data_IF_807062744165
#
_entry.id   IF_807062744165
#
_cell.length_a   1.000
_cell.length_b   1.000
_cell.length_c   1.000
_cell.angle_alpha   90.00
_cell.angle_beta   90.00
_cell.angle_gamma   90.00
#
_symmetry.space_group_name_H-M   'P 1'
#
loop_
_entity.id
_entity.type
_entity.pdbx_description
1 polymer ?
#
# COMPACT_ATOMS: atom_id res chain seq x y z
N UNK A 1 26.63 14.48 -22.10
CA UNK A 1 27.20 15.70 -20.60
C UNK A 1 26.60 15.60 -18.99
N UNK A 2 26.06 14.44 -18.99
CA UNK A 2 25.63 13.93 -17.34
C UNK A 2 26.27 13.45 -17.09
N UNK A 3 27.26 12.16 -17.28
CA UNK A 3 28.03 11.12 -17.17
C UNK A 3 29.95 11.56 -17.13
N UNK A 4 30.01 13.20 -17.65
CA UNK A 4 31.18 13.84 -17.96
C UNK A 4 31.26 14.79 -16.78
N UNK A 5 29.99 15.13 -15.64
CA UNK A 5 30.54 15.93 -14.42
C UNK A 5 30.97 15.11 -12.93
N UNK A 6 31.67 15.36 -12.39
CA UNK A 6 31.72 14.59 -11.12
C UNK A 6 29.93 14.16 -10.44
N UNK A 7 30.55 13.06 -9.55
CA UNK A 7 29.67 12.60 -8.72
C UNK A 7 28.79 13.49 -7.77
N UNK A 8 29.64 13.88 -6.91
CA UNK A 8 29.19 14.91 -5.73
C UNK A 8 28.72 16.47 -6.61
N UNK A 9 29.04 17.06 -7.67
CA UNK A 9 28.82 17.84 -8.29
C UNK A 9 27.26 18.62 -7.99
N UNK A 10 26.87 19.48 -7.70
CA UNK A 10 25.33 20.36 -8.05
C UNK A 10 24.97 20.65 -9.15
N UNK A 11 25.92 20.36 -10.56
CA UNK A 11 25.74 20.45 -11.90
C UNK A 11 24.88 19.46 -12.26
N UNK A 12 25.34 18.06 -11.47
CA UNK A 12 24.55 16.59 -11.71
C UNK A 12 23.17 17.35 -11.68
N UNK A 13 22.57 17.79 -10.62
CA UNK A 13 21.15 18.05 -10.13
C UNK A 13 20.25 18.79 -11.22
N UNK A 14 21.36 19.60 -11.69
CA UNK A 14 20.76 20.79 -12.42
C UNK A 14 20.60 20.11 -13.98
N UNK A 15 21.83 19.44 -14.67
CA UNK A 15 21.26 18.81 -15.81
C UNK A 15 20.35 17.74 -15.42
N UNK A 16 19.71 16.59 -14.04
CA UNK A 16 18.94 15.33 -14.20
C UNK A 16 17.48 16.15 -13.91
N UNK A 17 17.25 17.74 -13.60
CA UNK A 17 16.34 18.56 -13.91
C UNK A 17 15.67 18.86 -15.46
N UNK A 18 16.82 19.00 -16.24
CA UNK A 18 16.47 19.17 -17.58
C UNK A 18 16.52 17.97 -18.42
N UNK A 19 16.85 16.97 -17.35
CA UNK A 19 17.08 15.42 -18.49
C UNK A 19 15.06 15.01 -18.44
N UNK A 20 14.49 15.28 -16.90
CA UNK A 20 13.06 14.99 -16.56
C UNK A 20 12.50 15.85 -17.42
N UNK A 21 12.61 17.10 -17.58
CA UNK A 21 11.86 17.77 -18.63
C UNK A 21 11.90 18.16 -19.88
N UNK A 22 12.92 17.37 -20.53
CA UNK A 22 13.41 16.58 -21.88
C UNK A 22 12.28 15.63 -22.23
N UNK A 23 12.80 14.60 -21.14
CA UNK A 23 11.91 13.51 -21.39
C UNK A 23 10.43 13.54 -21.55
N UNK A 24 10.30 14.29 -20.50
CA UNK A 24 8.90 14.46 -20.81
C UNK A 24 7.92 15.02 -21.98
N UNK A 25 8.62 15.56 -22.46
CA UNK A 25 8.60 16.24 -24.29
C UNK A 25 8.87 15.20 -25.10
N UNK A 26 9.34 14.28 -24.80
CA UNK A 26 9.98 13.43 -25.93
C UNK A 26 8.73 12.38 -25.22
N UNK A 27 7.87 12.11 -24.08
CA UNK A 27 7.44 10.98 -23.99
C UNK A 27 8.54 9.54 -23.49
N UNK A 28 9.73 9.68 -23.35
CA UNK A 28 10.63 9.02 -22.60
C UNK A 28 10.72 8.48 -21.19
N UNK A 29 9.24 8.63 -20.53
CA UNK A 29 9.79 8.90 -19.20
C UNK A 29 9.96 7.34 -18.23
N UNK A 30 9.94 6.21 -19.17
CA UNK A 30 10.17 4.45 -18.62
C UNK A 30 11.50 5.05 -18.33
N UNK A 31 12.57 5.21 -18.66
CA UNK A 31 13.43 5.38 -18.85
C UNK A 31 13.93 6.53 -17.39
N UNK A 32 13.34 7.43 -17.01
CA UNK A 32 13.31 8.39 -15.77
C UNK A 32 12.72 7.11 -15.10
N UNK A 33 11.87 6.36 -15.01
CA UNK A 33 11.37 5.22 -13.61
C UNK A 33 12.60 4.14 -13.56
N UNK A 34 13.74 4.28 -13.89
CA UNK A 34 14.60 3.11 -13.63
C UNK A 34 15.11 3.93 -12.79
N UNK A 35 15.64 5.05 -13.30
CA UNK A 35 16.45 5.94 -12.01
C UNK A 35 15.96 6.34 -11.32
N UNK A 36 14.34 6.47 -10.87
CA UNK A 36 13.85 6.82 -9.46
C UNK A 36 14.70 5.50 -8.10
N UNK A 37 14.97 4.38 -8.14
CA UNK A 37 15.66 3.88 -7.60
C UNK A 37 16.40 4.27 -7.09
N UNK A 38 17.29 4.61 -8.15
CA UNK A 38 18.88 5.70 -7.43
C UNK A 38 18.75 7.01 -6.46
N UNK A 39 17.79 7.48 -6.99
CA UNK A 39 17.16 8.46 -6.24
C UNK A 39 17.43 8.89 -5.34
N UNK A 40 17.26 8.23 -4.26
CA UNK A 40 17.81 8.69 -2.56
C UNK A 40 19.51 8.35 -2.68
N UNK A 41 19.96 6.98 -3.31
CA UNK A 41 21.63 7.69 -3.34
C UNK A 41 21.97 9.04 -3.71
N UNK A 42 21.58 9.50 -5.10
CA UNK A 42 21.93 10.17 -5.62
C UNK A 42 21.67 11.58 -5.07
N UNK A 43 20.79 12.12 -3.85
CA UNK A 43 20.01 13.14 -3.51
C UNK A 43 21.48 13.00 -2.13
N UNK A 44 21.76 11.61 -1.50
CA UNK A 44 22.49 11.72 -0.65
C UNK A 44 24.23 12.01 -1.24
N UNK A 45 24.60 11.73 -2.60
CA UNK A 45 25.88 12.17 -3.02
C UNK A 45 25.97 13.88 -3.10
N UNK A 46 24.77 14.19 -3.85
CA UNK A 46 24.60 15.64 -4.24
C UNK A 46 24.55 16.78 -2.49
N UNK A 47 24.27 15.92 -1.64
CA UNK A 47 24.24 17.18 -0.23
C UNK A 47 22.75 17.92 -0.65
N UNK A 48 21.54 17.40 -1.13
CA UNK A 48 20.73 18.59 -1.53
C UNK A 48 19.97 19.26 -0.24
N UNK A 49 20.16 20.56 -0.68
CA UNK A 49 19.07 21.41 0.92
C UNK A 49 17.75 20.54 0.43
N UNK A 50 17.07 20.77 1.11
CA UNK A 50 15.60 20.53 2.13
C UNK A 50 14.37 21.26 0.50
N UNK A 51 14.91 22.75 0.78
CA UNK A 51 14.56 23.10 -0.67
C UNK A 51 15.01 22.72 -1.84
N UNK A 52 15.29 22.22 -2.18
CA UNK A 52 16.13 21.50 -3.57
C UNK A 52 15.58 20.56 -3.78
N UNK A 53 15.15 19.34 -2.64
CA UNK A 53 14.76 17.87 -2.91
C UNK A 53 13.63 17.94 -3.10
N UNK A 54 12.72 19.21 -1.86
CA UNK A 54 11.17 19.70 -2.56
C UNK A 54 10.97 19.91 -4.15
N UNK A 55 11.62 20.55 -4.31
CA UNK A 55 11.92 21.08 -5.53
C UNK A 55 11.86 19.95 -6.89
N UNK A 56 12.86 19.37 -6.47
CA UNK A 56 12.70 17.82 -7.44
C UNK A 56 11.62 16.75 -7.11
N UNK A 57 11.22 16.26 -6.51
CA UNK A 57 10.03 15.36 -6.04
C UNK A 57 8.66 16.15 -6.49
N UNK A 58 8.73 17.33 -6.30
CA UNK A 58 7.70 18.20 -6.88
C UNK A 58 7.81 18.55 -8.88
N UNK A 59 8.85 18.25 -9.47
CA UNK A 59 9.06 18.18 -10.53
C UNK A 59 8.83 16.95 -10.88
N UNK A 60 9.51 15.86 -10.74
CA UNK A 60 9.53 14.69 -10.44
C UNK A 60 7.55 14.38 -10.88
N UNK A 61 6.49 14.35 -10.07
CA UNK A 61 5.46 13.82 -9.67
C UNK A 61 4.50 15.35 -10.76
N UNK A 62 4.97 16.15 -11.58
CA UNK A 62 4.02 16.70 -12.19
C UNK A 62 4.86 16.06 -13.67
N UNK A 63 5.85 15.83 -14.07
CA UNK A 63 6.22 15.18 -15.28
C UNK A 63 6.14 14.11 -15.58
N UNK A 64 5.89 12.99 -14.84
CA UNK A 64 5.32 12.15 -14.26
C UNK A 64 4.26 11.95 -14.28
N UNK A 65 3.03 12.98 -14.27
CA UNK A 65 1.99 12.39 -14.30
C UNK A 65 1.45 12.76 -15.23
N UNK A 66 2.17 13.18 -15.93
CA UNK A 66 1.39 13.97 -17.84
C UNK A 66 1.35 12.32 -18.40
N UNK A 67 2.16 11.39 -17.95
CA UNK A 67 2.21 10.07 -18.83
C UNK A 67 1.28 9.08 -17.91
N UNK A 68 -0.15 8.52 -18.43
CA UNK A 68 -0.73 7.23 -17.59
C UNK A 68 -0.30 6.14 -17.65
N UNK A 69 1.23 5.75 -17.98
CA UNK A 69 1.84 4.62 -17.90
C UNK A 69 2.68 4.78 -16.18
N UNK A 70 3.66 6.33 -16.01
CA UNK A 70 3.86 6.34 -14.70
C UNK A 70 3.15 7.23 -13.55
N UNK A 71 1.68 7.01 -13.35
CA UNK A 71 0.90 7.53 -12.84
C UNK A 71 1.11 7.01 -10.97
N UNK A 72 1.78 6.15 -10.99
CA UNK A 72 1.79 5.17 -9.65
C UNK A 72 3.37 5.74 -9.14
N UNK A 73 4.35 5.83 -10.08
CA UNK A 73 5.72 6.76 -9.65
C UNK A 73 5.57 8.11 -9.91
N UNK A 74 4.90 9.15 -10.46
CA UNK A 74 4.40 10.30 -10.07
C UNK A 74 3.59 10.74 -8.48
N UNK A 75 3.00 9.42 -8.08
CA UNK A 75 2.16 8.93 -6.69
C UNK A 75 2.96 9.08 -5.57
N UNK A 76 4.06 8.32 -6.08
CA UNK A 76 5.21 8.12 -4.99
C UNK A 76 6.10 9.17 -4.89
N UNK A 77 6.76 10.04 -5.94
CA UNK A 77 6.93 11.00 -6.24
C UNK A 77 6.40 11.89 -4.92
N UNK A 78 4.74 12.28 -5.22
CA UNK A 78 4.47 13.00 -4.40
C UNK A 78 4.29 12.58 -2.95
N UNK A 79 3.99 10.98 -2.40
CA UNK A 79 4.03 11.29 -0.97
C UNK A 79 5.35 11.40 -0.46
N UNK A 80 6.51 10.99 -1.20
CA UNK A 80 7.78 11.57 -0.43
C UNK A 80 8.07 13.22 -0.40
N UNK A 81 7.48 14.44 -1.36
CA UNK A 81 7.35 15.33 -1.20
C UNK A 81 6.78 15.86 0.15
N UNK A 82 5.29 15.72 0.21
CA UNK A 82 4.64 15.26 1.38
C UNK A 82 5.10 14.83 3.09
N UNK A 83 5.66 14.25 2.72
CA UNK A 83 6.74 13.23 3.84
C UNK A 83 7.94 14.22 4.41
N UNK A 84 8.21 15.25 3.20
CA UNK A 84 9.29 16.19 4.06
C UNK A 84 8.79 17.40 4.73
N UNK A 85 7.21 17.29 4.64
CA UNK A 85 6.63 17.94 6.06
C UNK A 85 6.28 17.36 7.22
N UNK A 86 6.55 16.01 7.59
CA UNK A 86 6.11 14.96 8.32
C UNK A 86 6.68 16.23 9.64
N UNK A 87 6.22 16.56 10.90
CA UNK A 87 5.84 16.89 11.88
C UNK A 87 6.74 18.54 11.97
N UNK A 88 6.48 19.33 10.68
CA UNK A 88 6.59 20.69 10.40
C UNK A 88 4.68 21.47 10.13
N UNK A 89 4.40 21.06 11.24
CA UNK A 89 2.85 22.11 11.74
C UNK A 89 2.65 23.34 11.11
N UNK A 90 3.60 23.77 11.14
CA UNK A 90 3.57 25.20 10.69
C UNK A 90 3.48 25.78 9.47
N UNK A 91 4.84 24.88 8.53
CA UNK A 91 4.51 25.05 7.24
C UNK A 91 3.16 24.54 6.06
N UNK A 92 2.78 23.25 6.86
CA UNK A 92 1.93 22.76 6.10
C UNK A 92 0.50 23.24 6.01
N UNK A 93 0.03 24.31 6.52
CA UNK A 93 -1.18 25.05 6.41
C UNK A 93 -1.36 26.41 5.18
N UNK A 94 -0.47 26.17 4.38
CA UNK A 94 -0.73 26.78 2.93
C UNK A 94 -1.20 26.17 2.19
N UNK A 95 -2.36 26.95 1.88
CA UNK A 95 -2.98 26.33 0.37
C UNK A 95 -2.38 25.29 -0.75
N UNK A 96 -1.21 25.69 -1.12
CA UNK A 96 -0.40 25.22 -1.88
C UNK A 96 -0.38 23.92 -1.84
N UNK A 97 0.17 23.49 -0.42
CA UNK A 97 0.27 22.44 -0.05
C UNK A 97 -0.96 21.71 0.18
N UNK A 98 -1.73 22.34 0.85
CA UNK A 98 -3.57 21.75 0.81
C UNK A 98 -4.04 21.05 -0.23
N UNK A 99 -3.72 22.12 -1.79
CA UNK A 99 -4.10 21.77 -2.59
C UNK A 99 -3.53 20.20 -3.63
N UNK A 100 -1.83 20.25 -3.20
CA UNK A 100 -1.08 18.80 -3.62
C UNK A 100 -1.38 17.94 -2.71
N UNK A 101 -1.82 17.68 -1.74
CA UNK A 101 -2.17 16.66 -0.18
C UNK A 101 -3.87 16.22 -0.90
N UNK A 102 -4.89 17.48 -1.54
CA UNK A 102 -5.96 16.74 -2.50
C UNK A 102 -5.59 16.11 -3.80
N UNK A 103 -4.84 16.61 -4.06
CA UNK A 103 -4.44 16.06 -5.52
C UNK A 103 -3.52 14.55 -5.15
N UNK A 104 -3.03 14.63 -3.79
CA UNK A 104 -2.67 13.33 -3.33
C UNK A 104 -3.72 12.16 -3.46
N UNK A 105 -4.53 12.92 -2.64
CA UNK A 105 -5.57 11.95 -2.47
C UNK A 105 -6.17 11.63 -3.54
N UNK A 106 -7.03 12.54 -4.49
CA UNK A 106 -7.38 12.13 -5.46
C UNK A 106 -6.90 11.13 -6.30
N UNK A 107 -5.43 11.06 -6.66
CA UNK A 107 -4.16 10.22 -6.99
C UNK A 107 -4.48 9.01 -6.80
N UNK A 108 -4.47 8.67 -5.10
CA UNK A 108 -4.43 7.63 -4.89
C UNK A 108 -6.22 6.52 -4.71
N UNK A 109 -6.89 7.86 -5.09
CA UNK A 109 -8.49 7.18 -5.34
C UNK A 109 -8.53 6.62 -6.72
N UNK A 110 -7.91 7.71 -7.87
CA UNK A 110 -8.14 7.21 -8.79
C UNK A 110 -7.77 5.69 -9.70
N UNK A 111 -6.53 5.72 -9.23
CA UNK A 111 -5.09 4.64 -9.62
C UNK A 111 -6.16 3.37 -8.92
N UNK A 112 -6.55 2.09 -9.79
CA UNK A 112 -6.52 1.26 -9.55
C UNK A 112 -5.36 0.37 -8.95
N UNK A 113 -4.32 0.51 -8.63
CA UNK A 113 -3.40 -0.27 -8.26
C UNK A 113 -2.73 -0.13 -6.71
N UNK A 114 -3.27 1.74 -6.25
CA UNK A 114 -3.00 1.62 -5.48
C UNK A 114 -4.03 1.73 -4.34
N UNK A 115 -3.57 0.82 -3.10
CA UNK A 115 -4.80 -0.01 -2.29
C UNK A 115 -4.51 0.06 -1.14
N UNK A 116 -3.04 0.59 -0.81
CA UNK A 116 -2.61 0.85 0.77
C UNK A 116 -3.30 2.62 0.68
N UNK A 117 -3.82 3.04 1.71
CA UNK A 117 -4.11 4.19 2.01
C UNK A 117 -3.76 4.87 3.17
N UNK A 118 -3.39 3.62 4.44
CA UNK A 118 -2.83 3.63 5.72
C UNK A 118 -1.38 5.20 5.93
N UNK A 119 -0.48 4.51 4.60
CA UNK A 119 0.34 5.39 4.28
C UNK A 119 0.21 6.99 3.79
N UNK A 120 -0.86 6.87 2.94
CA UNK A 120 -1.56 8.64 2.65
C UNK A 120 -1.65 9.36 3.79
N UNK A 121 -2.71 8.40 4.13
CA UNK A 121 -3.36 9.15 5.49
C UNK A 121 -2.44 9.31 6.96
N UNK A 122 -1.50 8.75 6.86
CA UNK A 122 -0.73 9.14 8.47
C UNK A 122 0.07 10.37 7.85
N UNK A 123 0.28 10.80 6.86
CA UNK A 123 0.76 12.26 6.50
C UNK A 123 0.79 13.27 7.35
N UNK A 124 1.17 13.82 8.02
CA UNK A 124 0.48 15.38 8.73
C UNK A 124 -0.14 16.40 7.65
N UNK A 125 0.50 16.54 6.17
CA UNK A 125 -0.53 17.59 5.71
C UNK A 125 -1.77 16.78 4.88
N UNK A 126 -2.02 15.83 5.35
CA UNK A 126 -3.09 15.21 4.58
C UNK A 126 -4.12 14.66 6.36
N UNK A 127 -3.61 14.88 7.18
CA UNK A 127 -4.23 15.21 8.65
C UNK A 127 -4.60 16.47 8.76
N UNK A 128 -3.85 17.30 8.23
CA UNK A 128 -4.10 19.19 8.14
C UNK A 128 -5.49 19.07 7.62
N UNK A 129 -5.93 18.70 6.42
CA UNK A 129 -7.40 18.51 5.68
C UNK A 129 -8.13 17.94 6.32
N UNK A 130 -8.23 17.60 7.56
CA UNK A 130 -9.36 16.63 8.39
C UNK A 130 -10.49 16.67 8.12
N UNK A 131 -11.25 18.39 8.08
CA UNK A 131 -12.73 18.63 7.98
C UNK A 131 -13.47 18.52 6.16
N UNK A 132 -12.15 17.95 5.23
CA UNK A 132 -12.49 18.19 4.01
C UNK A 132 -13.20 16.71 3.42
N UNK A 133 -13.84 16.87 2.31
CA UNK A 133 -15.35 15.46 1.72
C UNK A 133 -13.87 14.86 1.17
N UNK A 134 -12.92 14.70 0.86
CA UNK A 134 -12.23 14.37 0.22
C UNK A 134 -11.08 13.07 1.34
N UNK A 135 -10.86 13.98 1.83
CA UNK A 135 -10.73 12.69 3.45
C UNK A 135 -11.42 11.89 4.23
N UNK A 136 -12.66 12.77 4.17
CA UNK A 136 -13.65 12.04 4.45
C UNK A 136 -14.15 10.45 3.50
N UNK A 137 -13.61 10.68 2.34
CA UNK A 137 -13.75 9.68 1.12
C UNK A 137 -12.43 8.81 1.62
N UNK A 138 -10.97 9.36 1.61
CA UNK A 138 -10.43 8.26 1.91
C UNK A 138 -10.27 7.65 3.45
N UNK A 139 -10.85 7.90 4.05
CA UNK A 139 -11.43 7.40 5.30
C UNK A 139 -12.17 6.18 5.21
N UNK A 140 -12.90 6.52 4.17
CA UNK A 140 -14.27 5.24 3.73
C UNK A 140 -13.20 4.11 3.29
N UNK A 141 -12.07 4.39 2.15
CA UNK A 141 -11.79 3.42 1.40
C UNK A 141 -10.60 2.65 2.71
N UNK A 142 -10.06 3.26 3.30
CA UNK A 142 -9.54 3.14 4.80
C UNK A 142 -9.80 1.77 5.16
N UNK A 143 -11.79 2.19 5.91
CA UNK A 143 -11.86 1.62 7.31
C UNK A 143 -13.23 1.28 6.99
N UNK A 144 -13.99 1.46 6.21
CA UNK A 144 -15.42 1.03 5.97
C UNK A 144 -15.79 0.32 4.58
N UNK A 145 -16.76 0.12 4.50
CA UNK A 145 -17.85 -0.52 3.93
C UNK A 145 -18.08 0.04 2.34
N UNK A 146 -18.98 -1.14 1.51
CA UNK A 146 -19.08 -0.83 0.64
C UNK A 146 -20.13 0.05 0.57
N UNK A 147 -21.52 -0.41 1.37
CA UNK A 147 -22.82 0.24 1.51
C UNK A 147 -22.33 2.16 2.08
N UNK A 148 -21.22 2.38 2.67
CA UNK A 148 -20.71 3.67 2.94
C UNK A 148 -19.92 4.57 2.14
N UNK A 149 -19.60 3.62 1.07
CA UNK A 149 -19.06 4.29 -0.01
C UNK A 149 -20.05 4.62 -0.79
N UNK A 150 -21.37 3.98 -1.04
CA UNK A 150 -22.35 3.78 -1.82
C UNK A 150 -23.16 5.19 -1.39
N UNK A 151 -23.32 5.75 0.41
CA UNK A 151 -24.47 6.11 0.86
C UNK A 151 -23.53 7.33 0.38
N UNK A 152 -22.07 7.78 0.80
CA UNK A 152 -21.77 8.98 0.39
C UNK A 152 -21.56 9.35 -0.98
N UNK A 153 -21.44 8.66 -2.37
CA UNK A 153 -21.68 8.85 -3.50
C UNK A 153 -23.03 9.76 -3.73
N UNK A 154 -24.64 9.26 -3.24
CA UNK A 154 -25.65 9.14 -3.28
C UNK A 154 -25.54 10.86 -2.84
N UNK A 155 -24.98 11.00 -1.67
CA UNK A 155 -25.21 12.11 -0.76
C UNK A 155 -24.62 13.00 -1.52
N UNK A 156 -23.00 13.13 -2.43
CA UNK A 156 -22.28 14.03 -2.92
C UNK A 156 -22.01 13.56 -4.14
N UNK A 157 -23.10 13.82 -5.50
CA UNK A 157 -22.96 13.18 -6.76
C UNK A 157 -21.99 13.98 -7.57
N UNK A 158 -22.18 15.73 -7.30
CA UNK A 158 -21.65 16.82 -7.65
C UNK A 158 -19.80 16.46 -7.21
N UNK A 159 -19.75 16.41 -6.29
CA UNK A 159 -17.89 16.34 -5.42
C UNK A 159 -17.47 14.98 -6.23
N UNK A 160 -17.84 14.03 -6.79
CA UNK A 160 -17.48 13.09 -7.49
C UNK A 160 -17.34 13.19 -8.78
N UNK A 161 -17.87 14.20 -9.44
CA UNK A 161 -17.71 14.59 -11.42
C UNK A 161 -17.19 16.03 -11.13
N UNK A 162 -16.48 16.63 -10.21
CA UNK A 162 -16.10 17.51 -10.01
C UNK A 162 -14.46 17.12 -10.08
N UNK A 163 -14.22 15.97 -8.90
CA UNK A 163 -13.22 15.45 -8.78
C UNK A 163 -12.48 14.35 -10.03
N UNK A 164 -13.57 14.43 -10.90
CA UNK A 164 -13.18 13.18 -12.32
C UNK A 164 -13.32 12.06 -11.48
N UNK A 165 -12.92 11.53 -10.70
CA UNK A 165 -13.62 9.94 -10.22
C UNK A 165 -14.52 9.37 -10.99
N UNK A 166 -13.76 8.03 -11.45
CA UNK A 166 -14.76 6.68 -12.36
C UNK A 166 -15.32 6.25 -10.86
N UNK A 167 -16.86 6.37 -10.68
CA UNK A 167 -17.65 5.83 -9.98
C UNK A 167 -17.42 4.08 -9.82
N UNK A 168 -17.41 3.24 -11.48
CA UNK A 168 -17.43 2.34 -11.46
C UNK A 168 -15.93 1.67 -11.18
N UNK A 169 -14.40 2.34 -11.52
CA UNK A 169 -13.42 1.86 -11.13
C UNK A 169 -13.15 1.97 -9.30
N UNK A 170 -13.93 2.93 -8.50
CA UNK A 170 -14.03 3.37 -7.44
C UNK A 170 -14.53 1.84 -6.79
N UNK A 171 -15.80 1.26 -7.00
CA UNK A 171 -16.80 0.45 -6.62
C UNK A 171 -16.08 -0.57 -6.60
N UNK A 172 -15.28 -0.81 -8.06
CA UNK A 172 -14.34 -2.32 -8.11
C UNK A 172 -12.86 -2.22 -6.95
N UNK A 173 -12.64 -1.18 -6.88
CA UNK A 173 -11.37 -0.73 -5.92
C UNK A 173 -12.36 -1.37 -4.09
N UNK A 174 -13.14 -0.89 -3.94
CA UNK A 174 -13.78 -0.98 -2.46
C UNK A 174 -14.27 -2.34 -2.40
N UNK A 175 -14.83 -3.25 -3.59
CA UNK A 175 -15.10 -4.25 -3.26
C UNK A 175 -13.89 -5.62 -3.11
N UNK A 176 -13.10 -5.31 -3.99
CA UNK A 176 -11.22 -6.06 -3.77
C UNK A 176 -10.68 -5.93 -2.51
N UNK A 177 -11.31 -4.21 -1.60
CA UNK A 177 -10.60 -3.85 -0.67
C UNK A 177 -11.66 -4.84 0.40
N UNK A 178 -13.03 -4.95 0.04
CA UNK A 178 -13.63 -5.38 1.28
C UNK A 178 -13.86 -6.60 1.45
N UNK A 179 -13.17 -7.59 0.14
CA UNK A 179 -12.45 -8.90 0.30
C UNK A 179 -11.53 -9.38 1.09
N UNK A 180 -10.83 -8.52 0.96
CA UNK A 180 -9.46 -8.48 1.83
C UNK A 180 -9.52 -8.46 3.25
N UNK A 181 -10.64 -7.23 3.73
CA UNK A 181 -11.22 -6.90 5.29
C UNK A 181 -11.65 -8.24 5.64
N UNK A 182 -12.61 -9.13 4.66
CA UNK A 182 -13.55 -10.45 4.98
C UNK A 182 -12.42 -11.29 5.22
N UNK A 183 -11.21 -11.54 3.94
CA UNK A 183 -10.72 -12.92 4.63
C UNK A 183 -9.90 -12.21 5.24
N UNK A 184 -8.94 -11.41 6.06
CA UNK A 184 -8.73 -11.15 7.34
C UNK A 184 -9.30 -11.37 8.55
N UNK A 185 -10.86 -11.63 8.74
CA UNK A 185 -11.75 -11.62 9.46
C UNK A 185 -11.57 -13.68 9.95
N UNK A 186 -11.47 -14.03 8.42
CA UNK A 186 -11.42 -15.30 8.52
C UNK A 186 -10.20 -16.26 8.23
N UNK A 187 -8.93 -15.68 8.75
CA UNK A 187 -7.81 -16.36 8.53
C UNK A 187 -7.71 -17.41 8.70
N UNK A 188 -7.27 -18.72 8.08
CA UNK A 188 -6.96 -19.75 8.02
C UNK A 188 -8.35 -20.80 7.89
N UNK A 189 -9.03 -20.06 7.76
CA UNK A 189 -10.52 -20.70 7.77
C UNK A 189 -11.32 -21.19 6.11
N UNK A 190 -12.87 -21.23 6.34
CA UNK A 190 -13.41 -21.86 4.73
C UNK A 190 -14.26 -20.05 4.82
N UNK A 191 -14.49 -19.67 4.09
CA UNK A 191 -15.24 -18.71 3.78
C UNK A 191 -16.21 -19.12 2.71
N UNK A 192 -17.41 -19.03 2.75
CA UNK A 192 -18.37 -19.35 2.05
C UNK A 192 -19.07 -18.30 0.58
N UNK A 193 -19.23 -18.67 -0.65
CA UNK A 193 -19.51 -17.77 -1.79
C UNK A 193 -20.64 -16.69 -1.60
N UNK A 194 -21.46 -17.36 -0.81
CA UNK A 194 -22.60 -16.60 0.13
C UNK A 194 -22.77 -15.46 1.03
N UNK A 195 -21.46 -15.59 1.49
CA UNK A 195 -20.96 -14.76 2.24
C UNK A 195 -20.39 -13.80 1.50
N UNK A 196 -19.30 -14.33 0.09
CA UNK A 196 -18.87 -12.88 -0.07
C UNK A 196 -19.55 -12.20 -0.83
N UNK A 197 -20.36 -12.85 -1.50
CA UNK A 197 -21.39 -12.45 -2.43
C UNK A 197 -22.44 -11.40 -1.89
N UNK A 198 -22.69 -11.74 -0.63
CA UNK A 198 -23.68 -10.27 0.46
C UNK A 198 -22.33 -8.95 0.66
N UNK A 199 -20.83 -9.41 1.02
CA UNK A 199 -20.41 -8.08 1.47
C UNK A 199 -19.85 -7.58 0.13
N UNK A 200 -19.60 -7.89 -1.02
CA UNK A 200 -19.49 -7.53 -2.03
C UNK A 200 -20.50 -6.78 -2.86
N UNK A 201 -21.67 -7.22 -2.90
CA UNK A 201 -23.01 -6.94 -3.61
C UNK A 201 -23.07 -7.49 -5.15
N UNK A 202 -22.89 -8.97 -5.20
CA UNK A 202 -22.37 -9.15 -6.41
C UNK A 202 -23.07 -10.78 -6.67
N UNK A 203 -23.16 -11.08 -8.02
CA UNK A 203 -23.59 -12.53 -8.23
C UNK A 203 -22.73 -13.69 -7.48
N UNK A 204 -23.24 -14.46 -6.92
CA UNK A 204 -22.63 -15.79 -6.72
C UNK A 204 -21.79 -16.05 -8.06
N UNK A 205 -21.93 -16.65 -9.43
CA UNK A 205 -21.09 -16.83 -10.41
C UNK A 205 -20.03 -15.83 -10.61
N UNK A 206 -20.23 -14.56 -9.94
CA UNK A 206 -18.71 -13.57 -10.34
C UNK A 206 -17.95 -13.55 -9.41
N UNK A 207 -18.09 -14.20 -8.04
CA UNK A 207 -17.46 -14.19 -6.59
C UNK A 207 -16.01 -14.74 -7.52
N UNK A 208 -15.77 -15.78 -8.02
CA UNK A 208 -14.81 -16.47 -8.49
C UNK A 208 -14.15 -15.30 -8.92
N UNK A 209 -14.23 -14.29 -9.82
CA UNK A 209 -13.49 -13.24 -10.89
C UNK A 209 -13.05 -12.46 -9.74
N UNK A 210 -14.41 -11.98 -8.60
CA UNK A 210 -13.30 -10.96 -7.70
C UNK A 210 -12.60 -11.65 -7.05
N UNK A 211 -12.30 -13.31 -6.43
CA UNK A 211 -11.39 -13.29 -5.67
C UNK A 211 -10.18 -13.46 -6.66
N UNK A 212 -10.15 -14.00 -7.43
CA UNK A 212 -8.96 -14.16 -8.29
C UNK A 212 -8.06 -12.48 -8.73
N UNK A 213 -9.28 -11.70 -8.87
CA UNK A 213 -8.76 -10.15 -9.10
C UNK A 213 -7.98 -9.49 -7.34
N UNK A 214 -8.69 -10.01 -6.73
CA UNK A 214 -7.89 -9.88 -5.30
C UNK A 214 -6.77 -10.93 -4.90
N UNK A 215 -6.47 -11.96 -5.34
CA UNK A 215 -4.94 -12.46 -5.66
C UNK A 215 -4.26 -11.96 -6.39
N UNK A 216 -4.18 -11.67 -7.54
CA UNK A 216 -3.88 -10.60 -8.33
C UNK A 216 -3.05 -9.32 -7.96
N UNK A 217 -4.16 -8.42 -6.65
CA UNK A 217 -3.60 -7.52 -6.29
C UNK A 217 -2.63 -7.84 -4.88
N UNK A 218 -2.56 -9.33 -4.97
CA UNK A 218 -1.36 -9.33 -3.77
C UNK A 218 -2.08 -9.19 -2.68
N UNK A 219 -3.47 -9.21 -2.15
CA UNK A 219 -4.36 -8.67 -1.21
C UNK A 219 -4.91 -9.78 -0.16
N UNK A 220 -4.84 -10.75 -1.18
CA UNK A 220 -5.49 -12.06 -0.58
C UNK A 220 -4.54 -13.68 -0.91
N UNK A 221 -4.60 -14.12 -0.45
CA UNK A 221 -3.75 -15.63 -0.97
C UNK A 221 -4.73 -16.52 -0.21
N UNK A 222 -5.54 -17.47 -1.89
CA UNK A 222 -6.61 -18.23 -0.95
C UNK A 222 -6.63 -18.87 -1.91
N UNK A 223 -7.13 -20.25 -1.96
CA UNK A 223 -7.17 -21.40 -2.24
C UNK A 223 -9.04 -21.23 -2.92
N UNK A 224 -9.88 -22.09 -3.88
CA UNK A 224 -10.99 -21.85 -4.88
C UNK A 224 -11.04 -23.13 -4.33
N UNK A 225 -12.30 -23.78 -3.61
CA UNK A 225 -13.22 -24.90 -3.76
C UNK A 225 -14.30 -24.74 -4.58
N UNK A 226 -14.53 -25.02 -5.73
CA UNK A 226 -15.23 -24.88 -6.63
C UNK A 226 -16.52 -25.53 -5.94
N UNK A 227 -16.36 -26.56 -6.19
CA UNK A 227 -17.48 -27.84 -5.50
C UNK A 227 -17.76 -27.87 -4.25
N UNK A 228 -17.01 -26.89 -3.18
CA UNK A 228 -17.96 -26.41 -1.99
C UNK A 228 -18.64 -25.43 -2.49
N UNK A 229 -18.34 -24.40 -3.04
CA UNK A 229 -18.84 -22.68 -2.90
C UNK A 229 -17.78 -22.64 -2.02
N UNK A 230 -16.60 -23.08 -1.75
CA UNK A 230 -15.43 -22.45 -0.40
C UNK A 230 -14.80 -21.62 -0.85
N UNK A 231 -13.62 -20.93 -0.49
CA UNK A 231 -12.36 -20.30 -0.55
C UNK A 231 -11.80 -20.66 0.75
N UNK A 232 -10.30 -21.26 1.09
CA UNK A 232 -9.67 -21.19 1.94
C UNK A 232 -8.55 -20.46 1.87
N UNK A 233 -8.63 -19.45 3.04
CA UNK A 233 -8.35 -18.34 3.23
C UNK A 233 -6.62 -18.70 3.62
N UNK A 234 -5.10 -18.37 2.87
CA UNK A 234 -4.37 -19.18 3.55
C UNK A 234 -3.33 -17.69 3.85
N UNK A 235 -3.65 -16.05 3.71
CA UNK A 235 -3.27 -14.98 3.83
C UNK A 235 -3.87 -14.26 3.22
N UNK A 236 -4.25 -12.88 4.39
CA UNK A 236 -4.96 -11.87 3.66
C UNK A 236 -4.62 -10.27 4.54
N UNK A 237 -4.61 -9.52 3.26
CA UNK A 237 -3.40 -8.08 3.49
C UNK A 237 -4.50 -7.05 4.60
N UNK A 238 -4.30 -6.66 5.75
CA UNK A 238 -4.50 -5.71 6.56
C UNK A 238 -4.92 -4.24 6.40
N UNK A 239 -5.68 -3.93 5.98
CA UNK A 239 -5.99 -2.40 5.79
C UNK A 239 -5.29 -0.99 6.59
N UNK A 240 -5.74 -1.88 7.91
CA UNK A 240 -5.06 -1.00 9.10
C UNK A 240 -4.41 -2.26 9.76
N UNK A 241 -3.05 -1.63 10.49
CA UNK A 241 -2.23 -2.38 11.59
C UNK A 241 -2.29 -1.22 12.81
N UNK A 242 -3.63 -1.37 13.71
CA UNK A 242 -3.39 -0.76 14.82
C UNK A 242 -3.17 -1.57 15.82
N UNK A 243 -3.28 -0.97 17.00
CA UNK A 243 -3.02 -1.68 18.94
C UNK A 243 -3.73 -3.21 18.70
N UNK A 244 -5.08 -3.03 18.51
CA UNK A 244 -5.60 -4.36 18.35
C UNK A 244 -4.88 -5.97 17.76
N UNK A 245 -4.27 -5.46 16.67
CA UNK A 245 -3.67 -6.21 16.01
C UNK A 245 -2.67 -6.16 16.38
N UNK A 246 -1.38 -5.43 16.92
CA UNK A 246 -0.40 -5.40 17.89
C UNK A 246 -0.44 -6.66 18.84
N UNK A 247 -1.76 -6.55 19.87
CA UNK A 247 -1.65 -7.57 21.25
C UNK A 247 -2.65 -8.70 20.06
N UNK A 248 -2.91 -9.21 18.90
CA UNK A 248 -3.41 -10.30 18.19
C UNK A 248 -1.92 -11.23 18.03
N UNK A 249 -1.11 -9.92 17.68
CA UNK A 249 0.62 -10.58 16.80
C UNK A 249 1.61 -11.08 18.33
N UNK A 250 1.47 -10.48 19.31
CA UNK A 250 2.27 -10.51 20.28
C UNK A 250 1.37 -11.66 21.35
N UNK A 251 -0.02 -12.24 21.19
CA UNK A 251 -0.27 -13.07 21.79
C UNK A 251 0.29 -14.68 21.07
N UNK A 252 -0.05 -14.46 19.80
CA UNK A 252 0.47 -15.52 18.79
C UNK A 252 1.65 -15.63 18.84
N UNK A 253 2.54 -15.04 18.95
CA UNK A 253 3.89 -15.10 19.36
C UNK A 253 4.26 -15.41 20.17
N UNK A 254 3.73 -15.48 21.67
CA UNK A 254 4.32 -16.08 22.72
C UNK A 254 3.87 -17.14 22.97
N UNK A 255 2.61 -17.81 22.10
CA UNK A 255 2.13 -19.06 21.86
C UNK A 255 3.23 -19.96 21.51
N UNK A 256 3.41 -19.24 19.88
CA UNK A 256 5.03 -19.97 19.79
C UNK A 256 6.16 -20.09 20.10
N UNK A 257 6.60 -19.17 20.99
CA UNK A 257 7.85 -18.93 21.98
C UNK A 257 7.35 -20.08 23.06
N UNK A 258 6.49 -20.32 23.58
CA UNK A 258 5.71 -21.53 24.01
C UNK A 258 6.08 -22.97 23.53
N UNK A 259 5.52 -23.04 23.02
CA UNK A 259 5.12 -23.97 21.85
C UNK A 259 6.96 -25.03 21.30
N UNK A 260 7.85 -23.51 21.27
CA UNK A 260 9.31 -23.94 20.60
C UNK A 260 9.63 -24.95 21.94
N UNK A 261 10.07 -23.92 22.76
CA UNK A 261 10.10 -23.89 24.64
C UNK A 261 9.91 -25.09 24.61
N UNK A 262 9.00 -25.93 24.64
CA UNK A 262 8.20 -26.94 24.99
C UNK A 262 9.07 -28.42 23.93
N UNK A 263 9.12 -28.04 22.70
CA UNK A 263 9.90 -28.54 21.97
C UNK A 263 11.32 -28.91 22.18
N UNK A 264 11.31 -28.03 22.27
CA UNK A 264 13.27 -27.87 22.92
C UNK A 264 13.46 -28.78 24.18
N UNK A 265 12.47 -28.56 25.17
CA UNK A 265 12.52 -29.49 26.27
C UNK A 265 12.49 -30.91 25.98
N UNK A 266 11.55 -31.21 25.50
CA UNK A 266 11.48 -32.87 24.61
C UNK A 266 12.44 -33.30 24.17
N UNK A 267 13.35 -32.39 23.30
CA UNK A 267 14.53 -33.00 22.73
C UNK A 267 15.71 -32.86 23.34
N UNK A 268 15.78 -31.99 24.71
CA UNK A 268 16.93 -32.42 25.73
C UNK A 268 16.90 -32.93 26.26
N UNK A 269 15.41 -34.26 26.95
CA UNK A 269 14.93 -34.90 27.71
C UNK A 269 15.41 -36.17 26.74
N UNK A 270 14.63 -36.11 25.41
CA UNK A 270 14.87 -37.40 24.64
C UNK A 270 16.82 -37.73 24.29
N UNK A 271 17.27 -36.23 24.12
CA UNK A 271 18.80 -36.96 24.28
C UNK A 271 19.63 -37.95 25.07
N UNK A 272 19.43 -38.02 26.13
CA UNK A 272 20.30 -39.05 26.73
C UNK A 272 19.67 -40.23 26.54
N UNK A 273 18.32 -40.43 26.41
CA UNK A 273 17.37 -41.65 26.26
C UNK A 273 17.62 -42.03 24.45
N UNK A 274 18.12 -41.44 24.07
CA UNK A 274 18.87 -42.20 22.00
C UNK A 274 19.98 -42.26 22.68
N UNK A 275 21.03 -41.57 23.61
CA UNK A 275 22.58 -42.23 23.54
C UNK A 275 22.53 -43.32 24.41
N UNK A 276 21.59 -43.71 25.90
CA UNK A 276 21.61 -44.68 26.21
C UNK A 276 20.86 -45.86 25.33
N UNK A 277 20.04 -45.60 24.59
CA UNK A 277 19.68 -46.78 23.75
C UNK A 277 20.74 -47.54 22.29
N UNK A 278 21.62 -46.25 21.92
CA UNK A 278 22.42 -46.28 21.21
C UNK A 278 23.80 -47.25 21.80
N UNK A 279 24.23 -47.27 23.47
CA UNK A 279 24.86 -47.76 24.02
C UNK A 279 24.35 -48.84 24.17
N UNK A 280 23.06 -49.43 24.30
CA UNK A 280 22.55 -50.94 24.37
C UNK A 280 23.10 -51.53 22.79
N UNK A 281 22.84 -50.89 21.42
CA UNK A 281 23.13 -51.53 20.20
C UNK A 281 24.20 -51.93 19.97
N UNK A 282 25.34 -51.12 21.09
CA UNK A 282 26.79 -51.37 20.51
C UNK A 282 27.68 -52.29 21.34
N UNK A 283 26.76 -52.56 22.58
CA UNK A 283 27.07 -53.97 23.52
C UNK A 283 26.48 -55.31 23.26
N UNK A 284 25.86 -55.29 22.44
CA UNK A 284 25.32 -56.64 21.51
C UNK A 284 26.15 -57.32 20.81
#
# INVERSE_FOLDING_TARGET
MYNSLESTSYGRFKTYKTIVQVASAGDELDAVVDTLTYLEDWISEWQLTLVDRRALYLLLSVELGKSESCLIQAQSCLLRYLNTYQGLTKEVNTESINTLAVKALVQAISIPEVLNFEDVLSLTAVQALGSTKIFELAKIFLDQSLTKYKAFVTKNPKFVREQGLSQDANIRKMRILSLATLATEHLQGEVSYSTISKALDVSEDDVEFWVIDAIRAGLVDAKINQLKQTILVSRATQRVFGVPQWKLLQSRMLLWKNNLGECLQVIEKSKPQLTEAAAHITSA
#
